data_IF_111351021763
#
_entry.id   IF_111351021763
#
_cell.length_a   1.000
_cell.length_b   1.000
_cell.length_c   1.000
_cell.angle_alpha   90.00
_cell.angle_beta   90.00
_cell.angle_gamma   90.00
#
_symmetry.space_group_name_H-M   'P 1'
#
loop_
_entity.id
_entity.type
_entity.pdbx_description
1 polymer ?
#
# COMPACT_ATOMS: atom_id res chain seq x y z
N UNK A 1 -2.66 -6.29 -28.13
CA UNK A 1 -2.24 -6.46 -26.74
C UNK A 1 -3.28 -7.26 -26.07
N UNK A 2 -2.86 -8.08 -24.95
CA UNK A 2 -3.86 -8.98 -24.27
C UNK A 2 -3.67 -7.98 -23.19
N UNK A 3 -4.63 -7.67 -22.59
CA UNK A 3 -4.94 -6.80 -21.27
C UNK A 3 -4.47 -7.73 -20.20
N UNK A 4 -3.79 -6.37 -19.33
CA UNK A 4 -3.37 -6.73 -18.09
C UNK A 4 -4.19 -7.38 -16.92
N UNK A 5 -4.07 -9.01 -16.17
CA UNK A 5 -4.68 -8.91 -15.29
C UNK A 5 -3.75 -8.74 -13.98
N UNK A 6 -4.33 -8.10 -13.36
CA UNK A 6 -4.26 -7.59 -11.78
C UNK A 6 -4.88 -8.99 -10.70
N UNK A 7 -3.85 -9.50 -10.30
CA UNK A 7 -4.80 -10.23 -8.76
C UNK A 7 -4.52 -9.80 -7.47
N UNK A 8 -5.50 -9.22 -6.87
CA UNK A 8 -5.86 -8.31 -5.58
C UNK A 8 -7.22 -9.23 -5.17
N UNK A 9 -6.82 -8.41 -3.54
CA UNK A 9 -8.02 -8.77 -2.74
C UNK A 9 -9.30 -8.24 -2.68
N UNK A 10 -9.16 -7.43 -3.70
CA UNK A 10 -10.95 -6.38 -3.88
C UNK A 10 -11.28 -5.44 -3.05
N UNK A 11 -12.38 -4.43 -2.67
CA UNK A 11 -12.57 -3.01 -2.21
C UNK A 11 -12.78 -3.81 -0.65
N UNK A 12 -12.16 -3.03 0.20
CA UNK A 12 -12.08 -2.81 1.74
C UNK A 12 -12.72 -1.69 2.41
N UNK A 13 -13.92 -1.86 3.08
CA UNK A 13 -14.10 -0.45 4.31
C UNK A 13 -13.57 0.73 3.17
N UNK A 14 -14.06 0.61 1.97
CA UNK A 14 -13.78 1.96 1.49
C UNK A 14 -12.72 2.22 0.45
N UNK A 15 -11.49 1.74 0.89
CA UNK A 15 -10.57 1.90 -0.10
C UNK A 15 -10.57 0.71 -1.26
N UNK A 16 -10.00 1.06 -2.19
CA UNK A 16 -9.87 0.35 -3.47
C UNK A 16 -9.20 -1.02 -3.24
N UNK A 17 -8.25 -1.52 -2.40
CA UNK A 17 -8.07 -2.14 -1.81
C UNK A 17 -7.45 -2.84 -0.47
N UNK A 18 -7.83 -3.94 0.44
CA UNK A 18 -6.89 -3.44 1.39
C UNK A 18 -5.29 -3.35 1.51
N UNK A 19 -4.52 -3.74 0.31
CA UNK A 19 -3.46 -3.66 0.25
C UNK A 19 -2.52 -2.38 -0.14
N UNK A 20 -1.95 -1.41 0.53
CA UNK A 20 -1.24 -0.36 -0.18
C UNK A 20 -0.61 -0.95 -0.91
N UNK A 21 0.30 -2.05 -1.41
CA UNK A 21 0.79 -2.25 -2.73
C UNK A 21 -0.01 -2.84 -3.62
N UNK A 22 -1.25 -3.02 -3.71
CA UNK A 22 -2.64 -3.33 -4.37
C UNK A 22 -2.56 -1.86 -5.02
N UNK A 23 -3.04 -1.30 -4.28
CA UNK A 23 -3.03 -0.18 -4.37
C UNK A 23 -2.36 0.98 -5.36
N UNK A 24 -1.20 0.77 -4.80
CA UNK A 24 0.14 1.15 -5.56
C UNK A 24 0.06 0.65 -7.11
N UNK A 25 -0.21 -0.58 -7.29
CA UNK A 25 -0.50 -1.24 -8.47
C UNK A 25 -0.78 -0.78 -9.98
N UNK A 26 -2.76 -0.81 -9.22
CA UNK A 26 -3.67 0.49 -9.18
C UNK A 26 -3.11 1.70 -10.10
N UNK A 27 -2.53 2.14 -9.19
CA UNK A 27 -2.47 3.50 -9.72
C UNK A 27 -1.27 3.66 -10.81
N UNK A 28 0.18 3.08 -10.26
CA UNK A 28 1.08 2.80 -11.95
C UNK A 28 0.32 2.62 -13.39
N UNK A 29 -0.74 1.35 -13.21
CA UNK A 29 -1.04 0.67 -14.90
C UNK A 29 -2.32 2.19 -14.71
N UNK A 30 -2.38 3.00 -13.97
CA UNK A 30 -3.68 3.93 -14.41
C UNK A 30 -2.68 5.30 -14.79
N UNK A 31 -1.65 5.39 -14.18
CA UNK A 31 -0.54 6.69 -14.43
C UNK A 31 0.12 6.11 -16.62
N UNK A 32 0.35 4.78 -16.18
CA UNK A 32 0.45 4.51 -17.49
C UNK A 32 -0.61 4.15 -18.79
N UNK A 33 -1.81 4.63 -18.04
CA UNK A 33 -2.80 4.71 -19.47
C UNK A 33 -3.18 3.10 -20.05
N UNK A 34 -2.38 2.33 -19.19
CA UNK A 34 -2.74 0.75 -19.39
C UNK A 34 -4.04 0.28 -18.58
N UNK A 35 -5.13 -0.54 -20.00
CA UNK A 35 -5.82 -1.38 -19.60
C UNK A 35 -5.71 -2.33 -19.06
N UNK A 36 -6.35 -2.60 -17.80
CA UNK A 36 -6.45 -4.18 -17.09
C UNK A 36 -7.91 -4.31 -16.67
N UNK A 37 -7.73 -5.74 -16.11
CA UNK A 37 -8.81 -6.29 -15.39
C UNK A 37 -7.78 -6.70 -14.18
N UNK A 38 -8.88 -6.62 -13.12
CA UNK A 38 -8.58 -7.30 -11.59
C UNK A 38 -9.23 -8.57 -11.69
N UNK A 39 -8.86 -9.60 -10.56
CA UNK A 39 -9.38 -10.82 -10.59
C UNK A 39 -9.34 -11.25 -9.06
N UNK A 40 -9.92 -11.80 -8.15
CA UNK A 40 -9.03 -12.38 -6.86
C UNK A 40 -8.38 -13.35 -7.35
N UNK A 41 -7.35 -12.76 -6.00
CA UNK A 41 -6.01 -13.34 -5.87
C UNK A 41 -6.18 -14.15 -4.93
N UNK A 42 -5.44 -14.94 -4.81
CA UNK A 42 -5.29 -16.16 -3.32
C UNK A 42 -3.14 -15.65 -3.18
N UNK A 43 -3.45 -15.61 -1.83
CA UNK A 43 -1.84 -15.33 -1.23
C UNK A 43 -0.82 -16.37 -1.65
N UNK A 44 -1.81 -18.20 -1.11
CA UNK A 44 -1.04 -19.21 -0.90
C UNK A 44 -0.74 -20.00 -2.81
N UNK A 45 -1.10 -19.15 -3.44
CA UNK A 45 -0.83 -19.74 -4.85
C UNK A 45 -0.21 -18.50 -5.54
N UNK A 46 -0.24 -17.39 -5.08
CA UNK A 46 0.98 -15.97 -5.51
C UNK A 46 2.36 -16.73 -5.50
N UNK A 47 3.00 -16.30 -6.55
CA UNK A 47 4.22 -16.46 -7.10
C UNK A 47 5.37 -16.45 -6.00
N UNK A 48 4.98 -15.51 -4.72
CA UNK A 48 5.79 -15.19 -4.10
C UNK A 48 5.00 -15.09 -2.34
N UNK A 49 4.03 -15.65 -2.77
CA UNK A 49 2.94 -16.07 -1.06
C UNK A 49 2.28 -14.82 -0.46
N UNK A 50 2.87 -13.41 -1.94
CA UNK A 50 1.62 -12.39 -1.41
C UNK A 50 1.19 -11.58 -2.77
N UNK A 51 0.65 -10.71 -2.10
CA UNK A 51 -0.68 -10.04 -3.38
C UNK A 51 0.29 -8.70 -3.44
N UNK A 52 0.08 -7.85 -4.11
CA UNK A 52 0.11 -8.14 -5.69
C UNK A 52 0.88 -9.04 -6.79
N UNK A 53 0.62 -9.63 -7.61
CA UNK A 53 1.06 -9.90 -8.96
C UNK A 53 0.11 -9.68 -10.03
N UNK A 54 0.98 -9.96 -11.20
CA UNK A 54 0.10 -9.16 -12.40
C UNK A 54 0.30 -10.60 -13.62
N UNK A 55 -0.42 -10.64 -14.46
CA UNK A 55 0.14 -11.63 -15.84
C UNK A 55 -0.09 -10.54 -16.81
N UNK A 56 0.91 -10.49 -17.62
CA UNK A 56 0.65 -10.07 -18.91
C UNK A 56 1.58 -10.36 -19.81
N UNK A 57 1.25 -10.75 -21.29
CA UNK A 57 1.57 -11.33 -22.51
C UNK A 57 2.53 -12.59 -22.05
N UNK A 58 1.65 -13.67 -20.90
CA UNK A 58 2.30 -14.89 -20.79
C UNK A 58 3.23 -14.40 -19.65
N UNK A 59 3.73 -13.12 -19.37
CA UNK A 59 4.54 -13.36 -17.76
C UNK A 59 3.96 -13.27 -16.99
N UNK A 60 4.10 -13.53 -16.04
CA UNK A 60 3.61 -13.49 -14.15
C UNK A 60 4.86 -13.00 -13.29
N UNK A 61 4.61 -11.52 -13.30
CA UNK A 61 5.51 -10.71 -12.13
C UNK A 61 5.14 -10.31 -11.08
N UNK A 62 5.07 -10.56 -9.79
CA UNK A 62 5.08 -10.43 -8.45
C UNK A 62 5.90 -9.48 -7.61
N UNK A 63 5.45 -8.78 -6.85
CA UNK A 63 6.24 -7.58 -5.89
C UNK A 63 5.77 -6.33 -7.06
N UNK A 64 5.18 -5.31 -6.26
CA UNK A 64 5.08 -3.95 -6.71
C UNK A 64 5.68 -2.92 -7.39
N UNK A 65 7.15 -3.61 -6.85
CA UNK A 65 8.26 -2.60 -7.44
C UNK A 65 8.85 -3.26 -8.68
N UNK A 66 8.86 -4.90 -8.62
CA UNK A 66 8.87 -5.18 -9.60
C UNK A 66 7.85 -4.93 -10.87
N UNK A 67 6.51 -5.09 -10.45
CA UNK A 67 5.82 -4.77 -11.45
C UNK A 67 6.05 -3.37 -12.14
N UNK A 68 6.47 -2.13 -11.30
CA UNK A 68 6.65 -1.32 -11.68
C UNK A 68 7.69 -1.03 -12.77
N UNK A 69 9.05 -2.15 -12.70
CA UNK A 69 10.12 -1.88 -13.72
C UNK A 69 9.97 -2.73 -14.78
N UNK A 70 9.13 -3.76 -14.76
CA UNK A 70 8.16 -4.46 -15.95
C UNK A 70 7.67 -3.37 -16.61
N UNK A 71 6.52 -3.07 -16.30
CA UNK A 71 5.73 -1.97 -16.82
C UNK A 71 6.67 -0.60 -17.24
N UNK A 72 7.54 -0.01 -16.88
CA UNK A 72 8.51 0.86 -17.26
C UNK A 72 9.43 0.08 -18.63
N UNK A 73 9.78 -0.97 -18.19
CA UNK A 73 10.67 -1.91 -19.05
C UNK A 73 9.82 -1.81 -20.54
N UNK A 74 8.55 -2.49 -20.44
CA UNK A 74 7.82 -3.67 -21.47
C UNK A 74 7.26 -1.88 -22.09
N UNK A 75 6.60 -1.14 -21.28
CA UNK A 75 5.64 -0.59 -22.17
C UNK A 75 6.11 1.00 -22.13
N UNK A 76 7.59 0.86 -22.34
CA UNK A 76 8.28 2.47 -22.38
C UNK A 76 7.61 3.24 -21.48
N UNK A 77 7.15 3.56 -20.10
CA UNK A 77 6.69 4.47 -19.43
C UNK A 77 7.80 4.78 -18.53
N UNK A 78 7.82 6.18 -18.24
CA UNK A 78 9.29 6.80 -17.54
C UNK A 78 8.58 7.23 -16.54
N UNK A 79 8.02 6.89 -15.33
CA UNK A 79 6.35 7.67 -14.49
C UNK A 79 7.81 8.52 -13.75
N UNK A 80 9.43 8.65 -13.75
CA UNK A 80 9.62 9.50 -13.41
C UNK A 80 10.32 10.17 -14.34
N UNK A 81 10.00 10.60 -15.25
CA UNK A 81 10.05 11.41 -16.42
C UNK A 81 10.49 13.12 -16.12
N UNK A 82 11.75 13.70 -16.70
CA UNK A 82 11.65 15.29 -15.98
C UNK A 82 12.01 15.21 -14.40
N UNK A 83 12.17 14.57 -13.81
CA UNK A 83 12.60 14.73 -12.54
C UNK A 83 14.61 14.33 -12.60
N UNK A 84 14.76 15.55 -11.83
CA UNK A 84 16.50 15.78 -11.94
C UNK A 84 17.01 14.33 -11.09
N UNK A 85 18.50 13.95 -10.94
CA UNK A 85 18.91 12.91 -10.56
C UNK A 85 18.54 13.12 -8.86
N UNK A 86 18.75 14.29 -7.94
CA UNK A 86 18.39 14.28 -6.75
C UNK A 86 16.56 13.76 -6.65
N UNK A 87 16.31 14.35 -7.11
CA UNK A 87 14.65 14.09 -7.04
C UNK A 87 14.02 12.52 -7.37
N UNK A 88 14.91 11.56 -8.38
CA UNK A 88 14.67 10.33 -8.58
C UNK A 88 15.17 9.74 -7.42
N UNK A 89 16.27 10.25 -5.99
CA UNK A 89 16.93 9.57 -5.44
C UNK A 89 16.01 9.99 -4.26
N UNK A 90 15.14 11.04 -4.07
CA UNK A 90 14.68 11.41 -2.98
C UNK A 90 13.42 10.39 -3.06
N UNK A 91 12.46 10.74 -4.52
CA UNK A 91 10.96 9.79 -4.65
C UNK A 91 11.94 8.09 -4.27
N UNK A 92 12.79 7.51 -4.61
CA UNK A 92 13.30 6.17 -4.14
C UNK A 92 13.57 6.26 -2.28
N UNK A 93 13.90 7.04 -1.91
CA UNK A 93 13.94 6.92 -0.33
C UNK A 93 12.67 7.24 0.41
N UNK A 94 11.77 7.85 -0.84
CA UNK A 94 9.96 8.14 0.43
C UNK A 94 9.36 6.79 -0.10
N UNK A 95 9.75 5.77 -1.67
CA UNK A 95 9.15 4.66 -1.44
C UNK A 95 9.44 3.75 -0.42
N UNK A 96 11.42 4.00 -0.09
CA UNK A 96 11.45 2.74 1.13
C UNK A 96 10.51 3.25 2.40
N UNK A 97 10.90 4.50 3.19
CA UNK A 97 10.42 4.78 3.97
C UNK A 97 8.72 4.07 4.38
N UNK A 98 7.92 4.06 3.08
CA UNK A 98 6.51 3.62 3.13
C UNK A 98 6.59 2.20 3.01
N UNK A 99 7.09 1.54 2.47
CA UNK A 99 6.98 0.39 2.44
C UNK A 99 7.75 -0.51 3.73
N UNK A 100 9.04 0.19 3.60
CA UNK A 100 10.12 -0.70 4.58
C UNK A 100 10.09 -0.36 6.00
N UNK A 101 9.37 0.85 6.50
CA UNK A 101 9.12 1.50 7.46
C UNK A 101 7.56 1.56 8.17
N UNK A 102 6.86 2.67 7.28
CA UNK A 102 5.02 3.06 7.79
C UNK A 102 4.58 1.83 7.77
N UNK A 103 4.66 1.29 6.92
CA UNK A 103 3.83 -0.34 6.33
C UNK A 103 3.94 -0.98 7.55
N UNK A 104 5.16 -1.00 8.38
CA UNK A 104 5.05 -2.36 9.31
C UNK A 104 4.23 -1.50 10.79
N UNK A 105 4.38 -0.34 10.90
CA UNK A 105 3.38 0.45 12.07
C UNK A 105 1.96 0.32 11.21
N UNK A 106 1.32 0.23 10.20
CA UNK A 106 0.33 0.14 9.39
C UNK A 106 0.04 -1.83 9.72
N UNK A 107 0.81 -2.61 9.43
CA UNK A 107 0.54 -3.90 9.72
C UNK A 107 0.63 -4.32 11.04
N UNK A 108 1.05 -3.25 11.97
CA UNK A 108 0.80 -4.12 13.72
C UNK A 108 -0.77 -3.36 14.02
N UNK A 109 -0.93 -2.09 13.86
CA UNK A 109 -2.38 -1.87 14.26
C UNK A 109 -3.08 -2.56 13.66
N UNK A 110 -3.09 -3.11 12.40
CA UNK A 110 -4.21 -3.55 11.81
C UNK A 110 -4.63 -5.32 11.81
N UNK A 111 -3.37 -5.87 12.49
CA UNK A 111 -3.25 -7.46 12.57
C UNK A 111 -2.98 -7.32 14.43
N UNK A 112 -2.33 -6.55 15.10
CA UNK A 112 -1.95 -7.08 16.26
C UNK A 112 -2.92 -6.36 17.33
N UNK A 113 -3.72 -5.24 17.19
CA UNK A 113 -4.38 -4.64 17.47
C UNK A 113 -5.85 -5.35 17.36
N UNK A 114 -6.57 -6.22 18.71
CA UNK A 114 -7.38 -6.57 18.74
C UNK A 114 -8.90 -6.42 18.27
N UNK A 115 -9.24 -5.15 17.84
CA UNK A 115 -10.52 -4.47 17.97
C UNK A 115 -10.25 -3.75 16.49
N UNK A 116 -8.86 -3.96 15.47
CA UNK A 116 -9.20 -3.09 14.27
C UNK A 116 -9.06 -4.69 13.73
N UNK A 117 -8.31 -5.45 14.38
CA UNK A 117 -7.94 -6.90 13.58
C UNK A 117 -10.25 -7.73 13.62
N UNK A 118 -10.71 -7.76 14.49
CA UNK A 118 -11.98 -8.03 14.59
C UNK A 118 -12.41 -7.13 13.32
N UNK A 119 -12.86 -5.99 13.71
CA UNK A 119 -13.81 -5.10 12.83
C UNK A 119 -12.76 -4.92 11.50
N UNK A 120 -11.87 -5.26 11.11
CA UNK A 120 -10.93 -4.83 9.99
C UNK A 120 -10.86 -6.71 9.08
N UNK A 121 -9.43 -6.79 9.02
CA UNK A 121 -8.91 -8.05 8.28
C UNK A 121 -9.53 -8.94 8.74
N UNK A 122 -10.30 -9.17 10.29
CA UNK A 122 -11.02 -10.47 10.25
C UNK A 122 -12.49 -10.90 9.37
N UNK A 123 -13.25 -9.89 8.83
CA UNK A 123 -14.17 -10.25 8.01
C UNK A 123 -13.91 -9.93 6.93
N UNK A 124 -12.58 -10.55 6.04
CA UNK A 124 -12.31 -10.66 5.28
C UNK A 124 -12.29 -12.39 5.09
N UNK A 125 -12.35 -12.74 6.24
CA UNK A 125 -12.32 -14.58 6.28
C UNK A 125 -14.19 -14.90 6.39
N UNK A 126 -14.70 -14.51 5.79
CA UNK A 126 -16.09 -14.74 5.93
C UNK A 126 -16.10 -15.68 4.90
N UNK A 127 -15.56 -15.74 3.49
CA UNK A 127 -15.44 -16.91 3.17
C UNK A 127 -14.77 -18.55 3.23
N UNK A 128 -14.15 -18.37 4.62
CA UNK A 128 -13.57 -19.40 5.19
C UNK A 128 -14.34 -20.63 5.70
N UNK A 129 -14.73 -21.48 5.82
CA UNK A 129 -15.88 -22.38 6.62
C UNK A 129 -15.73 -22.33 8.01
N UNK A 130 -17.06 -21.94 8.82
CA UNK A 130 -17.11 -21.42 10.01
C UNK A 130 -15.93 -22.16 11.01
N UNK A 131 -15.79 -23.70 10.89
CA UNK A 131 -15.01 -24.14 11.95
C UNK A 131 -13.58 -23.79 12.56
N UNK A 132 -12.91 -23.49 10.71
CA UNK A 132 -11.57 -23.19 10.36
C UNK A 132 -11.15 -22.20 10.62
N UNK A 133 -12.10 -21.16 10.81
CA UNK A 133 -12.07 -19.26 10.98
C UNK A 133 -10.79 -19.15 11.99
N UNK A 134 -11.66 -20.03 13.30
CA UNK A 134 -10.51 -19.09 14.63
C UNK A 134 -9.30 -19.67 14.34
N UNK A 135 -8.80 -20.88 13.64
CA UNK A 135 -7.42 -21.30 13.46
C UNK A 135 -6.57 -21.03 12.31
N UNK A 136 -7.47 -20.56 11.30
CA UNK A 136 -6.76 -19.47 10.22
C UNK A 136 -6.28 -18.12 10.76
N UNK A 137 -7.45 -17.50 11.52
CA UNK A 137 -7.10 -16.38 12.22
C UNK A 137 -5.74 -16.36 13.12
N UNK A 138 -5.41 -17.22 14.01
CA UNK A 138 -4.64 -17.41 15.19
C UNK A 138 -2.77 -17.48 14.10
N UNK A 139 -3.45 -18.36 12.84
CA UNK A 139 -2.10 -18.85 12.45
C UNK A 139 -1.70 -16.90 11.77
N UNK A 140 -2.52 -16.73 11.01
CA UNK A 140 -1.96 -15.31 10.41
C UNK A 140 -1.70 -14.56 10.94
N UNK A 141 -2.33 -14.45 12.15
CA UNK A 141 -2.20 -13.39 13.55
C UNK A 141 -0.87 -13.47 14.12
N UNK A 142 -0.28 -14.81 14.03
CA UNK A 142 0.81 -15.47 14.35
C UNK A 142 1.94 -15.16 13.72
N UNK A 143 1.39 -15.46 12.05
CA UNK A 143 2.51 -15.20 11.07
C UNK A 143 2.99 -13.57 11.00
N UNK A 144 1.86 -13.15 10.99
CA UNK A 144 2.33 -11.13 10.70
C UNK A 144 2.87 -10.94 11.99
N UNK A 145 2.82 -11.35 13.19
CA UNK A 145 3.89 -11.19 14.74
C UNK A 145 5.14 -11.70 14.29
N UNK A 146 5.49 -12.61 14.03
CA UNK A 146 6.84 -13.12 13.26
C UNK A 146 7.41 -12.34 12.44
N UNK A 147 6.39 -11.56 11.48
CA UNK A 147 6.90 -10.71 10.49
C UNK A 147 7.78 -9.50 10.99
N UNK A 148 6.43 -9.32 11.94
CA UNK A 148 7.09 -7.86 12.97
C UNK A 148 8.31 -7.59 13.07
N UNK A 149 8.10 -8.94 14.07
CA UNK A 149 9.70 -8.83 15.25
C UNK A 149 10.98 -9.91 14.53
N UNK A 150 10.38 -10.41 13.38
CA UNK A 150 11.88 -10.34 12.06
C UNK A 150 12.02 -9.05 11.57
N UNK A 151 11.08 -8.40 11.00
CA UNK A 151 11.52 -6.57 10.40
C UNK A 151 12.19 -6.17 11.69
N UNK A 152 11.89 -6.30 12.85
CA UNK A 152 12.91 -5.80 13.76
C UNK A 152 11.67 -4.65 14.61
N UNK A 153 10.66 -4.05 13.80
CA UNK A 153 9.69 -3.17 14.66
C UNK A 153 9.31 -3.59 15.68
N UNK A 154 8.79 -4.68 15.62
CA UNK A 154 7.96 -6.06 16.62
C UNK A 154 8.31 -6.13 17.75
N UNK A 155 9.78 -5.71 18.07
CA UNK A 155 10.25 -5.58 19.11
C UNK A 155 10.43 -4.51 19.99
N UNK A 156 9.47 -3.15 18.97
CA UNK A 156 9.45 -2.13 20.34
C UNK A 156 7.70 -2.37 20.95
N UNK A 157 7.82 -1.44 21.91
CA UNK A 157 6.08 -1.01 22.59
C UNK A 157 5.43 -0.42 21.44
N UNK A 158 3.70 -0.63 21.43
CA UNK A 158 3.48 -0.24 20.52
C UNK A 158 3.31 1.78 20.61
N UNK A 159 3.80 1.88 21.55
CA UNK A 159 3.92 3.18 21.98
C UNK A 159 5.69 3.74 21.07
N UNK A 160 6.07 2.81 21.15
CA UNK A 160 7.37 3.75 20.40
C UNK A 160 7.06 3.24 18.65
N UNK A 161 6.36 2.07 18.07
CA UNK A 161 6.17 2.08 17.17
C UNK A 161 5.28 3.32 16.60
N UNK A 162 4.37 3.66 17.33
CA UNK A 162 3.43 4.94 17.47
C UNK A 162 4.46 6.19 16.48
N UNK A 163 4.67 6.23 17.78
CA UNK A 163 6.06 7.62 17.62
C UNK A 163 6.96 7.63 16.67
N UNK A 164 7.39 6.40 15.85
CA UNK A 164 8.09 6.31 15.33
C UNK A 164 7.29 6.38 13.82
N UNK A 165 6.32 5.80 13.43
CA UNK A 165 5.35 6.13 12.58
C UNK A 165 4.37 7.42 12.31
N UNK A 166 4.48 8.21 13.42
CA UNK A 166 4.36 9.47 13.20
C UNK A 166 5.42 10.46 12.66
N UNK A 167 6.70 10.42 13.02
CA UNK A 167 8.03 10.74 12.34
C UNK A 167 7.93 10.84 10.85
N UNK A 168 7.43 9.30 10.66
CA UNK A 168 7.57 9.43 9.03
C UNK A 168 6.11 10.06 8.29
N UNK A 169 4.91 10.35 9.26
CA UNK A 169 4.07 10.75 8.57
C UNK A 169 4.41 12.28 8.78
N UNK A 170 5.24 13.06 9.72
CA UNK A 170 5.63 14.68 9.40
C UNK A 170 6.44 14.39 8.36
N UNK A 171 6.94 13.30 8.23
CA UNK A 171 8.41 13.91 7.07
C UNK A 171 7.79 13.44 5.65
N UNK A 172 7.11 12.47 5.55
CA UNK A 172 5.62 12.83 4.02
C UNK A 172 5.05 14.12 4.27
N UNK A 173 4.17 14.76 5.42
CA UNK A 173 3.49 15.61 4.99
C UNK A 173 4.34 17.16 4.49
N UNK A 174 6.36 17.45 5.22
CA UNK A 174 7.06 18.22 4.38
C UNK A 174 7.33 18.15 3.66
N UNK A 175 7.55 16.79 3.27
CA UNK A 175 8.35 16.32 1.49
C UNK A 175 7.25 16.66 0.82
N UNK A 176 5.72 16.88 1.19
CA UNK A 176 4.54 16.87 0.32
C UNK A 176 4.61 18.64 -0.17
N UNK A 177 4.88 18.99 1.23
CA UNK A 177 4.03 20.43 1.15
C UNK A 177 3.30 20.98 0.55
N UNK A 178 3.18 22.10 0.20
CA UNK A 178 2.04 23.23 -0.90
C UNK A 178 2.15 22.07 -1.99
N UNK A 179 2.89 21.15 -2.79
CA UNK A 179 2.75 20.47 -3.82
C UNK A 179 1.41 19.47 -4.42
N UNK A 180 0.45 19.54 -5.45
CA UNK A 180 0.00 18.78 -5.76
C UNK A 180 0.75 16.76 -5.62
N UNK A 181 1.74 17.17 -5.56
CA UNK A 181 2.20 15.59 -5.89
C UNK A 181 3.77 15.69 -5.83
N UNK A 182 4.85 14.54 -4.69
CA UNK A 182 5.59 14.85 -4.65
C UNK A 182 6.67 15.44 -4.71
N UNK A 183 6.71 15.49 -6.01
CA UNK A 183 7.99 15.70 -7.08
C UNK A 183 7.60 17.25 -7.44
N UNK A 184 6.31 18.10 -7.48
CA UNK A 184 5.83 18.73 -8.30
C UNK A 184 4.46 18.99 -9.04
N UNK A 185 4.36 19.46 -9.83
CA UNK A 185 2.82 19.06 -10.50
C UNK A 185 2.15 17.97 -11.19
N UNK A 186 2.90 17.07 -11.28
CA UNK A 186 2.60 15.48 -12.00
C UNK A 186 2.87 14.59 -11.10
N UNK A 187 2.45 13.59 -10.89
CA UNK A 187 2.55 12.56 -9.94
C UNK A 187 3.59 11.57 -10.37
N UNK A 188 4.74 11.29 -10.09
CA UNK A 188 6.16 10.09 -10.20
C UNK A 188 5.65 8.69 -9.37
N UNK A 189 7.06 7.70 -9.81
CA UNK A 189 6.20 6.53 -9.54
C UNK A 189 6.53 6.57 -7.97
N UNK A 190 6.54 7.15 -6.82
CA UNK A 190 6.63 7.37 -5.69
C UNK A 190 5.18 8.03 -5.48
N UNK A 191 4.58 8.70 -5.79
CA UNK A 191 3.25 8.86 -5.96
C UNK A 191 2.10 7.86 -5.35
N UNK A 192 2.61 6.71 -6.34
CA UNK A 192 1.87 5.70 -6.37
C UNK A 192 1.95 5.13 -4.71
N UNK A 193 3.07 4.84 -4.61
CA UNK A 193 3.68 4.48 -3.27
C UNK A 193 2.76 4.68 -2.32
N UNK A 194 2.80 6.03 -2.00
CA UNK A 194 2.30 7.11 -0.72
C UNK A 194 0.95 7.40 -1.41
N UNK A 195 0.31 7.07 -2.45
CA UNK A 195 -1.09 6.84 -2.17
C UNK A 195 -1.81 5.80 -1.75
N UNK A 196 -0.95 5.02 -1.72
CA UNK A 196 -0.99 3.35 -0.92
C UNK A 196 -1.28 3.40 0.26
N UNK A 197 -0.24 4.25 0.73
CA UNK A 197 -0.20 3.88 2.04
C UNK A 197 -1.25 4.99 2.97
N UNK A 198 -1.57 6.52 2.56
CA UNK A 198 -1.77 7.37 3.04
C UNK A 198 -3.51 7.36 2.70
N UNK A 199 -4.17 6.22 1.55
CA UNK A 199 -5.38 5.52 2.30
C UNK A 199 -5.38 4.29 2.56
N UNK A 200 -4.48 3.69 3.04
CA UNK A 200 -4.57 2.57 3.88
C UNK A 200 -4.93 3.39 5.34
N UNK A 201 -4.14 4.14 5.31
CA UNK A 201 -4.25 4.55 6.92
C UNK A 201 -6.16 5.24 7.03
N UNK A 202 -6.46 6.54 6.04
CA UNK A 202 -7.21 7.28 6.43
C UNK A 202 -8.31 6.96 6.10
N UNK A 203 -8.29 5.84 4.62
CA UNK A 203 -9.87 5.22 4.30
C UNK A 203 -10.76 4.34 5.06
N UNK A 204 -9.75 3.80 5.39
CA UNK A 204 -10.76 2.52 6.36
C UNK A 204 -11.03 2.94 8.31
N UNK A 205 -12.05 2.63 8.48
CA UNK A 205 -12.66 3.38 9.92
C UNK A 205 -11.83 2.76 10.83
N UNK A 206 -10.75 2.47 10.86
CA UNK A 206 -10.00 1.47 11.65
C UNK A 206 -9.57 2.85 12.49
N UNK A 207 -9.85 2.12 13.78
CA UNK A 207 -9.18 3.04 15.23
C UNK A 207 -8.04 2.97 15.75
N UNK A 208 -6.95 3.33 14.75
CA UNK A 208 -5.39 3.61 15.01
C UNK A 208 -4.81 4.87 15.53
N UNK A 209 -3.48 5.13 16.28
CA UNK A 209 -3.26 6.26 16.36
C UNK A 209 -2.84 7.40 15.29
N UNK A 210 -2.52 6.27 13.96
CA UNK A 210 -1.94 7.24 12.81
C UNK A 210 -2.91 8.23 12.01
N UNK A 211 -4.39 7.39 12.26
CA UNK A 211 -5.44 7.95 11.75
C UNK A 211 -5.54 9.40 12.07
N UNK A 212 -5.39 9.79 13.12
CA UNK A 212 -5.70 11.28 13.66
C UNK A 212 -4.60 11.75 13.64
N UNK A 213 -2.68 11.09 13.50
CA UNK A 213 -1.61 12.07 13.33
C UNK A 213 -1.78 12.71 11.80
N UNK A 214 -2.42 11.55 10.65
CA UNK A 214 -2.21 11.68 9.46
C UNK A 214 -2.96 13.03 9.20
N UNK A 215 -4.21 12.70 9.57
CA UNK A 215 -5.65 14.21 9.71
C UNK A 215 -4.93 15.06 10.09
N UNK A 216 -4.15 15.52 10.52
CA UNK A 216 -3.68 17.19 11.26
C UNK A 216 -2.94 17.15 9.96
N UNK A 217 -2.68 16.67 9.53
CA UNK A 217 -1.97 17.22 7.97
C UNK A 217 -2.64 17.36 7.04
N UNK A 218 -3.33 18.67 6.62
CA UNK A 218 -4.31 19.22 5.82
C UNK A 218 -3.85 18.48 4.42
N UNK A 219 -2.68 18.79 3.98
CA UNK A 219 -1.93 18.80 2.75
C UNK A 219 -2.16 17.14 2.56
N UNK A 220 -1.48 16.09 3.13
CA UNK A 220 -1.82 14.88 3.25
C UNK A 220 -3.53 14.27 2.79
N UNK A 221 -4.29 14.51 3.30
CA UNK A 221 -5.53 14.76 3.20
C UNK A 221 -5.91 15.45 1.83
N UNK A 222 -5.97 16.35 1.59
CA UNK A 222 -6.25 17.20 0.54
C UNK A 222 -4.99 15.54 -1.18
N UNK A 223 -4.52 15.21 -0.33
CA UNK A 223 -3.25 14.48 -1.44
C UNK A 223 -4.32 13.59 -1.66
N UNK A 224 -4.62 12.77 -0.77
CA UNK A 224 -5.44 11.73 -0.91
C UNK A 224 -6.59 11.84 -2.13
N UNK A 225 -7.87 12.98 -1.16
CA UNK A 225 -8.76 13.32 -2.02
C UNK A 225 -8.49 13.40 -3.49
N UNK A 226 -7.41 14.30 -3.91
CA UNK A 226 -7.15 14.34 -5.44
C UNK A 226 -6.72 13.46 -6.20
N UNK A 227 -5.94 12.27 -5.70
CA UNK A 227 -5.61 11.33 -6.36
C UNK A 227 -6.86 10.69 -6.29
N UNK A 228 -7.61 10.15 -5.47
CA UNK A 228 -8.51 9.85 -5.42
C UNK A 228 -9.83 10.31 -6.47
N UNK A 229 -10.36 11.03 -6.74
CA UNK A 229 -11.23 12.03 -7.39
C UNK A 229 -10.46 11.93 -8.95
N UNK A 230 -9.13 12.09 -9.25
CA UNK A 230 -8.55 11.59 -10.61
C UNK A 230 -8.55 10.25 -10.78
N UNK A 231 -8.57 9.17 -10.57
CA UNK A 231 -7.52 7.93 -10.70
C UNK A 231 -8.53 7.26 -10.06
N UNK A 232 -9.41 7.40 -9.29
CA UNK A 232 -10.11 5.84 -8.89
C UNK A 232 -11.83 6.27 -8.50
N UNK A 233 -12.38 7.48 -8.93
CA UNK A 233 -13.58 7.61 -8.96
C UNK A 233 -14.34 6.92 -10.46
#
# INVERSE_FOLDING_TARGET
MKTITLHRFGPFLGAPDPSPFVIKVMMLLKLAGLAYRDVPGNPLKAPKKFLPYIEDDGATVADSTLIRWHIEQKYRVDFDAGLSAGQKAAAWAIERLCEDHLYFAILEARWLDRDNFRNGVATMFSVIPAPARPIVRAMLVRQNAGRLRGHGIGRHSKEDITRLAVRDIDALATLLGDKPYLMGDRPCGADATMFGIVTSILTPPLKTALRPAMQKHANLVAYRDRVTGKYFA
#
